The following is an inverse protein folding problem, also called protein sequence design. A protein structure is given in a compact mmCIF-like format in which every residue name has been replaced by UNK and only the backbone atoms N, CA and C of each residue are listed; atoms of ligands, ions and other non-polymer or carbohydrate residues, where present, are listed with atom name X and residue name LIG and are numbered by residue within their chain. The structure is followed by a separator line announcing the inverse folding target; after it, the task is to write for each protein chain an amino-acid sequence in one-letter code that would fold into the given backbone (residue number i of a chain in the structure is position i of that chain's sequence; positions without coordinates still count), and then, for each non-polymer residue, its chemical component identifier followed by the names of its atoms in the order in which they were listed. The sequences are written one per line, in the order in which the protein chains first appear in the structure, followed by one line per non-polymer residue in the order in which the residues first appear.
data_IF_412797823598
#
_entry.id   IF_412797823598
#
_cell.length_a   1.000
_cell.length_b   1.000
_cell.length_c   1.000
_cell.angle_alpha   90.00
_cell.angle_beta   90.00
_cell.angle_gamma   90.00
#
_symmetry.space_group_name_H-M   'P 1'
#
loop_
_entity.id
_entity.type
_entity.pdbx_description
1 polymer ?
#
# COMPACT_ATOMS: atom_id res chain seq x y z
N UNK A 1 -29.28 -5.74 -9.98
CA UNK A 1 -28.09 -5.74 -9.37
C UNK A 1 -27.64 -5.42 -10.49
N UNK A 2 -26.47 -4.07 -10.75
CA UNK A 2 -25.78 -4.70 -11.96
C UNK A 2 -25.28 -5.65 -12.02
N UNK A 3 -24.33 -6.25 -13.01
CA UNK A 3 -23.25 -7.61 -13.29
C UNK A 3 -22.06 -6.55 -12.86
N UNK A 4 -21.49 -6.56 -11.76
CA UNK A 4 -20.23 -5.68 -11.81
C UNK A 4 -19.61 -6.45 -12.63
N UNK A 5 -19.16 -5.74 -13.76
CA UNK A 5 -17.75 -6.36 -14.95
C UNK A 5 -16.57 -6.56 -14.21
N UNK A 6 -16.12 -8.35 -13.93
CA UNK A 6 -14.82 -8.25 -13.82
C UNK A 6 -14.22 -7.99 -14.45
N UNK A 7 -12.80 -7.76 -14.07
CA UNK A 7 -11.86 -8.16 -14.90
C UNK A 7 -11.01 -8.82 -15.30
N UNK A 8 -11.16 -9.63 -16.45
CA UNK A 8 -10.81 -10.80 -16.83
C UNK A 8 -9.64 -11.08 -17.80
N UNK A 9 -9.47 -11.40 -17.91
CA UNK A 9 -8.04 -11.79 -19.09
C UNK A 9 -8.29 -10.88 -20.05
N UNK A 10 -9.39 -11.26 -20.66
CA UNK A 10 -9.99 -10.55 -22.07
C UNK A 10 -9.67 -8.67 -21.66
N UNK A 11 -10.30 -8.23 -21.01
CA UNK A 11 -10.39 -6.87 -20.31
C UNK A 11 -8.25 -6.45 -20.48
N UNK A 12 -8.03 -6.86 -19.58
CA UNK A 12 -6.65 -6.97 -18.82
C UNK A 12 -6.03 -6.63 -20.52
N UNK A 13 -5.63 -7.61 -21.23
CA UNK A 13 -5.31 -7.97 -23.27
C UNK A 13 -5.68 -6.52 -23.37
N UNK A 14 -7.29 -5.85 -23.09
CA UNK A 14 -7.40 -4.82 -23.97
C UNK A 14 -7.39 -3.50 -23.95
N UNK A 15 -6.79 -3.35 -22.12
CA UNK A 15 -6.29 -2.30 -21.57
C UNK A 15 -4.78 -2.44 -21.84
N UNK A 16 -3.95 -3.84 -22.03
CA UNK A 16 -2.50 -3.09 -22.54
C UNK A 16 -2.64 -2.65 -24.06
N UNK A 17 -3.19 -3.63 -25.23
CA UNK A 17 -3.04 -2.75 -26.58
C UNK A 17 -3.62 -1.35 -26.51
N UNK A 18 -4.14 -1.17 -25.92
CA UNK A 18 -4.99 0.30 -25.73
C UNK A 18 -4.01 1.32 -25.44
N UNK A 19 -3.53 0.83 -24.39
CA UNK A 19 -1.95 1.49 -23.78
C UNK A 19 -1.40 1.51 -24.66
N UNK A 20 -0.83 0.45 -25.64
CA UNK A 20 0.15 0.76 -26.16
C UNK A 20 0.12 1.11 -27.53
N UNK A 21 -0.74 1.38 -28.20
CA UNK A 21 -1.80 2.31 -29.27
C UNK A 21 -1.72 3.76 -28.88
N UNK A 22 -1.04 4.08 -27.35
CA UNK A 22 -0.75 5.89 -27.22
C UNK A 22 0.35 5.98 -27.70
N UNK A 23 0.98 5.04 -28.25
CA UNK A 23 2.70 5.03 -28.27
C UNK A 23 3.49 6.55 -27.39
N UNK A 24 3.33 7.00 -26.14
CA UNK A 24 3.79 7.81 -25.29
C UNK A 24 5.01 6.46 -24.47
N UNK A 25 5.87 6.94 -24.59
CA UNK A 25 7.24 6.04 -23.88
C UNK A 25 6.86 6.30 -22.15
N UNK A 26 6.02 7.23 -21.50
CA UNK A 26 6.02 8.05 -20.42
C UNK A 26 4.52 7.22 -19.84
N UNK A 27 3.69 6.34 -20.82
CA UNK A 27 2.71 5.58 -20.00
C UNK A 27 3.22 4.28 -19.13
N UNK A 28 2.16 3.96 -18.49
CA UNK A 28 2.83 2.88 -17.33
C UNK A 28 1.93 1.58 -18.26
N UNK A 29 2.77 0.68 -18.49
CA UNK A 29 1.91 -0.56 -18.58
C UNK A 29 0.63 -1.64 -17.55
N UNK A 30 0.02 -2.06 -17.96
CA UNK A 30 -1.04 -2.75 -17.14
C UNK A 30 -0.81 -3.53 -15.91
N UNK A 31 0.62 -4.06 -15.84
CA UNK A 31 1.10 -4.57 -14.44
C UNK A 31 1.36 -3.31 -13.43
N UNK A 32 2.17 -2.26 -14.35
CA UNK A 32 2.69 -1.55 -13.50
C UNK A 32 1.09 -0.34 -12.96
N UNK A 33 0.36 -0.43 -13.79
CA UNK A 33 -0.70 0.16 -13.35
C UNK A 33 -1.40 -0.37 -12.32
N UNK A 34 -1.47 -1.66 -12.03
CA UNK A 34 -2.24 -2.51 -11.15
C UNK A 34 -1.35 -2.27 -9.64
N UNK A 35 -0.11 -2.33 -9.92
CA UNK A 35 0.30 -1.84 -8.69
C UNK A 35 0.05 -0.59 -8.34
N UNK A 36 -0.03 0.29 -9.08
CA UNK A 36 -0.33 1.80 -8.62
C UNK A 36 -1.76 1.52 -8.05
N UNK A 37 -2.87 1.35 -9.14
CA UNK A 37 -3.94 1.58 -8.16
C UNK A 37 -4.01 0.62 -7.38
N UNK A 38 -3.11 -0.44 -6.59
CA UNK A 38 -3.55 -1.26 -5.53
C UNK A 38 -2.90 -0.08 -4.34
N UNK A 39 -1.77 0.48 -4.41
CA UNK A 39 -0.91 1.14 -3.82
C UNK A 39 -2.39 2.54 -3.44
N UNK A 40 -2.98 3.07 -4.03
CA UNK A 40 -3.54 4.36 -4.21
C UNK A 40 -4.92 4.08 -3.45
N UNK A 41 -5.85 2.08 -3.71
CA UNK A 41 -6.86 2.02 -2.65
C UNK A 41 -6.30 1.51 -1.03
N UNK A 42 -4.72 1.51 -1.14
CA UNK A 42 -4.68 1.86 0.17
C UNK A 42 -4.79 2.94 1.04
N UNK A 43 -4.47 4.27 0.58
CA UNK A 43 -4.19 5.41 0.53
C UNK A 43 -4.90 5.85 1.77
N UNK A 44 -4.65 6.21 2.87
CA UNK A 44 -5.39 6.75 3.91
C UNK A 44 -6.23 8.46 3.76
N UNK A 45 -5.62 8.98 3.13
CA UNK A 45 -6.18 9.98 2.55
C UNK A 45 -7.10 9.93 1.05
N UNK A 46 -7.25 8.88 0.89
CA UNK A 46 -8.44 8.54 -0.34
C UNK A 46 -8.59 9.19 -1.77
N UNK A 47 -7.28 10.19 -2.21
CA UNK A 47 -7.69 10.64 -2.74
C UNK A 47 -7.84 10.47 -4.59
N UNK A 48 -8.89 11.46 -4.65
CA UNK A 48 -9.58 11.11 -5.84
C UNK A 48 -9.28 10.51 -6.74
N UNK A 49 -9.94 9.66 -8.16
CA UNK A 49 -9.15 9.05 -9.44
C UNK A 49 -9.06 10.60 -10.38
N UNK A 50 -9.23 11.36 -10.28
CA UNK A 50 -9.13 12.73 -10.77
C UNK A 50 -7.61 13.30 -10.73
N UNK A 51 -7.14 12.87 -9.16
CA UNK A 51 -5.61 13.63 -8.99
C UNK A 51 -5.19 11.93 -8.85
N UNK A 52 -5.34 11.17 -9.66
CA UNK A 52 -4.03 9.99 -9.41
C UNK A 52 -3.72 9.30 -10.88
N UNK A 53 -4.86 9.63 -11.92
CA UNK A 53 -5.40 8.72 -12.94
C UNK A 53 -4.17 9.57 -14.14
N UNK A 54 -3.72 11.25 -13.91
CA UNK A 54 -2.49 11.68 -14.83
C UNK A 54 -1.27 11.27 -14.58
N UNK A 55 -1.07 10.51 -13.61
CA UNK A 55 0.13 9.61 -13.29
C UNK A 55 0.54 8.80 -13.86
N UNK A 56 -0.78 7.77 -14.62
CA UNK A 56 -0.50 6.53 -15.35
C UNK A 56 -0.19 6.84 -16.51
N UNK A 57 -0.32 8.35 -17.25
CA UNK A 57 0.00 8.58 -18.45
C UNK A 57 1.29 10.03 -18.30
N UNK A 58 1.91 10.10 -17.50
CA UNK A 58 2.80 11.18 -17.38
C UNK A 58 3.49 11.16 -16.04
N UNK A 59 4.63 10.87 -15.90
CA UNK A 59 5.43 10.80 -14.03
C UNK A 59 5.04 12.06 -13.50
N UNK A 60 4.86 13.36 -14.21
CA UNK A 60 4.58 14.98 -13.24
C UNK A 60 3.08 14.95 -12.98
N UNK A 61 2.19 13.79 -13.76
CA UNK A 61 0.91 13.49 -12.90
C UNK A 61 0.13 15.05 -14.11
N UNK A 62 0.43 15.35 -14.87
CA UNK A 62 -0.29 16.46 -15.89
C UNK A 62 -1.54 16.00 -16.29
N UNK A 63 -2.88 16.85 -15.70
CA UNK A 63 -3.90 16.31 -15.99
C UNK A 63 -4.08 16.62 -18.16
N UNK A 64 -3.44 16.85 -18.89
CA UNK A 64 -3.35 16.97 -20.07
C UNK A 64 -2.79 15.93 -20.64
N UNK A 65 -2.13 15.07 -20.06
CA UNK A 65 -1.64 13.82 -20.47
C UNK A 65 -3.00 12.64 -20.71
N UNK A 66 -4.13 13.25 -19.52
CA UNK A 66 -5.14 11.64 -20.66
C UNK A 66 -5.65 11.54 -21.51
N UNK A 67 -5.58 10.33 -21.59
CA UNK A 67 -5.96 10.27 -23.01
C UNK A 67 -7.54 10.10 -23.53
N UNK A 68 -7.41 10.79 -25.02
CA UNK A 68 -8.87 10.71 -25.26
C UNK A 68 -9.99 9.56 -25.17
N UNK A 69 -9.17 8.30 -25.25
CA UNK A 69 -10.01 7.06 -25.30
C UNK A 69 -10.60 6.80 -23.99
N UNK A 70 -12.13 7.43 -23.65
CA UNK A 70 -12.66 6.73 -22.52
C UNK A 70 -12.93 6.04 -22.01
N UNK A 71 -12.54 4.59 -23.19
CA UNK A 71 -12.28 3.17 -22.65
C UNK A 71 -11.58 2.40 -21.75
N UNK A 72 -10.05 3.31 -22.19
CA UNK A 72 -8.77 3.33 -21.11
C UNK A 72 -9.41 3.67 -19.59
N UNK A 73 -10.17 4.86 -19.77
CA UNK A 73 -10.76 5.34 -18.36
C UNK A 73 -11.78 4.28 -17.77
N UNK A 74 -12.61 3.88 -18.51
CA UNK A 74 -13.56 2.63 -18.11
C UNK A 74 -12.86 1.57 -17.68
N UNK A 75 -12.17 0.92 -18.30
CA UNK A 75 -10.81 -0.19 -17.70
C UNK A 75 -10.78 -0.03 -16.49
N UNK A 76 -9.75 0.91 -16.26
CA UNK A 76 -8.93 1.73 -14.79
C UNK A 76 -10.02 2.02 -13.62
N UNK A 77 -11.41 2.45 -14.10
CA UNK A 77 -12.39 2.24 -13.18
C UNK A 77 -12.99 0.70 -12.53
N UNK A 78 -13.17 -0.06 -13.59
CA UNK A 78 -13.57 -1.39 -13.41
C UNK A 78 -12.23 -2.15 -12.88
N UNK A 79 -11.15 -2.13 -12.89
CA UNK A 79 -9.86 -2.61 -11.96
C UNK A 79 -10.00 -2.15 -10.31
N UNK A 80 -9.92 -0.52 -10.65
CA UNK A 80 -10.02 0.06 -9.33
C UNK A 80 -11.63 -0.62 -8.08
N UNK A 81 -12.26 -0.43 -9.12
CA UNK A 81 -13.81 -0.85 -8.06
C UNK A 81 -13.21 -2.34 -7.49
N UNK A 82 -12.41 -2.95 -8.32
CA UNK A 82 -12.53 -4.08 -8.25
C UNK A 82 -11.36 -4.78 -7.06
N UNK A 83 -10.19 -4.26 -7.04
CA UNK A 83 -9.10 -3.81 -6.29
C UNK A 83 -9.81 -3.27 -4.41
N UNK A 84 -10.75 -2.36 -4.50
CA UNK A 84 -11.08 -2.31 -3.39
C UNK A 84 -12.09 -2.99 -3.25
N UNK A 85 -12.97 -3.78 -3.27
CA UNK A 85 -13.60 -4.62 -3.34
C UNK A 85 -12.71 -5.79 -2.48
N UNK A 86 -11.95 -6.36 -2.99
CA UNK A 86 -10.87 -7.27 -2.71
C UNK A 86 -10.70 -6.87 -1.27
N UNK A 87 -9.81 -5.51 -1.49
CA UNK A 87 -9.33 -5.14 0.22
C UNK A 87 -10.47 -4.83 1.30
N UNK A 88 -11.64 -4.62 0.62
CA UNK A 88 -13.19 -4.54 1.72
C UNK A 88 -13.48 -6.48 2.27
N UNK A 89 -13.52 -6.78 1.57
CA UNK A 89 -13.60 -8.27 1.18
C UNK A 89 -12.88 -9.35 2.47
N UNK A 90 -11.25 -8.58 2.70
CA UNK A 90 -10.11 -8.81 2.97
C UNK A 90 -9.29 -10.37 1.99
N UNK A 91 -10.02 -10.15 0.64
CA UNK A 91 -9.37 -11.78 0.16
C UNK A 91 -10.15 -11.71 -1.29
N UNK A 92 -8.95 -12.07 -1.95
CA UNK A 92 -9.91 -12.52 -3.74
C UNK A 92 -9.10 -11.28 -4.64
N UNK A 93 -7.93 -10.34 -4.00
CA UNK A 93 -7.13 -9.65 -4.58
C UNK A 93 -6.13 -10.63 -5.42
N UNK A 94 -6.36 -10.53 -6.75
CA UNK A 94 -5.37 -11.31 -7.73
C UNK A 94 -4.66 -10.28 -8.52
N UNK A 95 -3.33 -10.14 -7.82
CA UNK A 95 -2.35 -9.05 -9.18
C UNK A 95 -2.29 -9.46 -10.74
N UNK A 96 -2.55 -8.00 -11.15
CA UNK A 96 -2.16 -8.02 -12.90
C UNK A 96 -0.98 -8.61 -13.21
N UNK A 97 -0.60 -10.14 -12.90
CA UNK A 97 1.43 -10.33 -13.20
C UNK A 97 1.25 -11.06 -14.89
N UNK A 98 1.94 -10.80 -15.75
CA UNK A 98 2.57 -11.15 -16.62
C UNK A 98 3.59 -11.76 -16.85
N UNK A 99 3.63 -13.33 -16.78
CA UNK A 99 4.75 -14.75 -15.84
C UNK A 99 5.72 -14.57 -17.65
N UNK A 100 6.92 -14.68 -17.30
CA UNK A 100 7.90 -14.90 -18.30
C UNK A 100 7.67 -15.99 -18.05
N UNK A 101 8.01 -16.65 -19.49
CA UNK A 101 8.10 -18.27 -20.30
C UNK A 101 9.14 -18.21 -21.12
N UNK A 102 9.73 -20.08 -20.85
CA UNK A 102 10.32 -20.41 -21.61
C UNK A 102 10.58 -20.40 -23.30
N UNK A 103 11.72 -20.73 -23.78
CA UNK A 103 11.59 -21.27 -25.63
C UNK A 103 10.95 -22.39 -25.88
N UNK A 104 9.98 -22.80 -25.09
CA UNK A 104 8.69 -24.00 -25.25
C UNK A 104 7.48 -23.04 -24.72
N UNK A 105 7.10 -22.25 -24.60
CA UNK A 105 5.82 -21.25 -24.13
C UNK A 105 5.42 -21.62 -22.65
N UNK A 106 6.24 -22.81 -21.90
CA UNK A 106 6.27 -23.06 -20.48
C UNK A 106 6.45 -22.05 -19.78
N UNK A 107 5.06 -21.56 -18.45
CA UNK A 107 5.94 -20.52 -17.45
C UNK A 107 6.86 -20.69 -16.76
N UNK A 108 7.50 -19.75 -16.53
CA UNK A 108 8.75 -20.05 -15.66
C UNK A 108 8.43 -19.65 -14.53
N UNK A 109 8.57 -20.36 -13.52
CA UNK A 109 7.48 -20.62 -11.64
C UNK A 109 8.72 -20.75 -10.38
N UNK A 110 10.17 -20.97 -11.12
CA UNK A 110 11.54 -20.85 -10.07
C UNK A 110 11.94 -19.52 -9.38
N UNK A 111 13.24 -19.28 -9.38
CA UNK A 111 13.57 -17.80 -9.13
C UNK A 111 13.38 -16.87 -9.99
N UNK A 112 13.70 -17.37 -11.21
CA UNK A 112 13.49 -16.35 -12.08
C UNK A 112 12.55 -16.08 -12.82
N UNK A 113 11.09 -16.99 -12.74
CA UNK A 113 10.12 -16.06 -12.76
C UNK A 113 9.80 -14.89 -12.14
N UNK A 114 10.00 -14.79 -10.43
CA UNK A 114 9.92 -13.91 -9.50
C UNK A 114 9.94 -12.27 -10.13
N UNK A 115 10.83 -12.52 -11.55
CA UNK A 115 11.00 -11.13 -11.56
C UNK A 115 10.03 -10.59 -12.28
N UNK A 116 8.95 -11.77 -12.98
CA UNK A 116 7.36 -10.83 -13.35
C UNK A 116 7.02 -10.32 -12.31
N UNK A 117 7.11 -10.36 -11.45
CA UNK A 117 6.62 -9.23 -10.01
C UNK A 117 7.09 -7.74 -10.06
N UNK A 118 8.24 -7.38 -11.01
CA UNK A 118 8.88 -6.10 -11.09
C UNK A 118 8.13 -4.95 -11.70
N UNK A 119 7.29 -5.21 -12.22
CA UNK A 119 6.25 -4.03 -13.07
C UNK A 119 5.26 -3.83 -11.76
N UNK A 120 4.42 -4.48 -11.05
CA UNK A 120 3.92 -4.26 -10.48
C UNK A 120 4.34 -4.15 -9.22
N UNK A 121 5.20 -4.17 -8.85
CA UNK A 121 6.15 -3.96 -7.30
C UNK A 121 6.21 -2.60 -7.18
N UNK A 122 7.05 -2.33 -8.59
CA UNK A 122 7.06 -0.98 -9.01
C UNK A 122 6.15 -0.24 -8.98
N UNK A 123 5.04 -0.06 -10.03
CA UNK A 123 3.74 0.68 -9.61
C UNK A 123 3.25 0.64 -8.42
N UNK A 124 3.52 -0.19 -7.58
CA UNK A 124 2.57 0.17 -6.06
C UNK A 124 4.00 0.91 -5.78
N UNK A 125 5.14 1.00 -5.53
CA UNK A 125 6.12 1.48 -5.08
C UNK A 125 5.80 2.93 -5.10
N UNK A 126 5.57 3.26 -6.81
CA UNK A 126 5.39 4.51 -7.29
C UNK A 126 3.88 5.27 -6.53
N UNK A 127 3.24 4.42 -6.51
CA UNK A 127 1.93 4.91 -5.54
C UNK A 127 2.04 5.09 -4.52
N UNK A 128 2.97 4.16 -3.47
CA UNK A 128 3.00 4.63 -2.30
C UNK A 128 3.76 6.12 -1.76
N UNK A 129 4.79 6.31 -3.08
CA UNK A 129 4.90 8.03 -2.62
C UNK A 129 4.33 9.26 -3.19
N UNK A 130 3.33 8.61 -3.00
CA UNK A 130 1.84 9.62 -3.34
C UNK A 130 0.85 9.31 -1.72
N UNK A 131 1.68 9.05 -0.95
CA UNK A 131 0.83 8.45 0.75
C UNK A 131 1.58 9.82 1.37
N UNK A 132 0.76 10.21 2.53
CA UNK A 132 1.35 11.13 3.88
C UNK A 132 2.51 10.72 3.70
N UNK A 133 3.64 11.88 4.23
CA UNK A 133 4.98 11.60 4.64
C UNK A 133 5.09 10.89 5.35
N UNK A 134 4.82 11.11 6.71
CA UNK A 134 4.54 10.43 8.10
C UNK A 134 4.60 9.10 7.80
N UNK A 135 3.18 8.35 7.03
CA UNK A 135 3.13 7.04 6.34
C UNK A 135 4.45 6.43 5.53
N UNK A 136 5.48 7.05 4.54
CA UNK A 136 6.27 6.84 4.00
C UNK A 136 7.20 6.85 4.49
N UNK A 137 7.33 7.28 6.12
CA UNK A 137 8.77 7.88 6.84
C UNK A 137 8.72 6.55 8.06
N UNK A 138 7.52 5.76 7.69
CA UNK A 138 7.14 4.71 9.25
C UNK A 138 7.80 4.24 8.94
N UNK A 139 8.69 3.09 9.59
CA UNK A 139 9.21 1.89 9.65
C UNK A 139 8.68 0.30 9.81
N UNK A 140 7.40 0.80 10.35
CA UNK A 140 6.20 -0.16 10.63
C UNK A 140 5.48 -0.41 8.90
N UNK A 141 5.79 0.80 8.47
CA UNK A 141 4.72 0.70 6.88
C UNK A 141 6.19 0.22 6.06
N UNK A 142 6.93 0.79 6.00
CA UNK A 142 8.58 0.12 5.13
C UNK A 142 8.58 -1.34 5.21
N UNK A 143 8.66 -1.90 6.45
CA UNK A 143 9.17 -3.73 6.70
C UNK A 143 7.75 -4.44 6.33
N UNK A 144 6.39 -3.42 6.46
CA UNK A 144 5.37 -4.63 5.87
C UNK A 144 5.40 -4.16 4.19
N UNK A 145 6.21 -3.21 3.59
CA UNK A 145 6.28 -3.08 2.24
C UNK A 145 7.47 -3.92 1.66
N UNK A 146 8.38 -4.31 2.95
CA UNK A 146 9.41 -5.22 1.98
C UNK A 146 9.03 -6.44 1.28
N UNK A 147 8.09 -7.16 1.53
CA UNK A 147 7.92 -8.15 0.42
C UNK A 147 8.06 -7.97 -0.91
N UNK A 148 6.89 -6.50 -1.31
CA UNK A 148 6.75 -5.92 -2.58
C UNK A 148 7.64 -5.31 -2.85
N UNK A 149 8.32 -4.64 -2.44
CA UNK A 149 9.60 -3.29 -2.78
C UNK A 149 10.83 -4.10 -3.01
N UNK A 150 11.14 -5.46 -2.49
CA UNK A 150 12.09 -6.48 -2.68
C UNK A 150 11.95 -7.29 -4.06
N UNK A 151 11.26 -6.50 -5.11
CA UNK A 151 10.76 -7.35 -6.48
C UNK A 151 11.03 -6.18 -7.34
N UNK A 152 11.51 -4.80 -7.06
CA UNK A 152 11.91 -3.91 -7.94
C UNK A 152 12.93 -3.79 -8.59
N UNK A 153 13.65 -3.97 -9.67
CA UNK A 153 14.97 -4.33 -10.48
C UNK A 153 15.97 -3.34 -9.67
N UNK A 154 17.38 -3.60 -8.96
CA UNK A 154 18.59 -2.98 -8.91
C UNK A 154 18.41 -1.49 -9.85
N UNK A 155 18.67 -2.36 -10.97
CA UNK A 155 19.18 -1.80 -12.25
C UNK A 155 17.90 -0.28 -12.13
N UNK A 156 16.75 0.39 -11.70
CA UNK A 156 16.23 0.81 -11.71
C UNK A 156 16.55 2.08 -11.03
N UNK A 157 17.51 2.27 -10.40
CA UNK A 157 17.99 3.07 -9.36
C UNK A 157 19.16 3.80 -9.95
N UNK A 158 19.14 4.91 -10.04
CA UNK A 158 19.86 5.63 -11.09
C UNK A 158 21.47 5.57 -10.56
N UNK A 159 21.96 5.29 -9.70
CA UNK A 159 23.43 4.86 -9.57
C UNK A 159 23.29 3.64 -8.83
N UNK A 160 24.82 3.20 -9.01
CA UNK A 160 25.63 1.78 -8.58
C UNK A 160 25.21 2.04 -7.03
N UNK A 161 25.81 2.68 -6.19
CA UNK A 161 25.46 2.98 -4.79
C UNK A 161 24.01 2.61 -4.17
N UNK A 162 23.22 3.64 -4.64
CA UNK A 162 21.60 3.39 -4.48
C UNK A 162 21.11 1.96 -4.60
N UNK A 163 21.62 1.58 -5.80
CA UNK A 163 20.96 0.08 -6.11
C UNK A 163 21.94 -0.83 -5.24
N UNK A 164 23.40 -0.57 -4.60
CA UNK A 164 23.74 -1.51 -3.52
C UNK A 164 23.29 -1.17 -2.44
N UNK A 165 22.69 0.10 -1.94
CA UNK A 165 21.92 0.63 -0.69
C UNK A 165 20.45 -0.48 -0.83
N UNK A 166 19.73 -0.58 -2.07
CA UNK A 166 18.51 -1.07 -2.11
C UNK A 166 18.60 -2.62 -1.74
N UNK A 167 19.86 -3.27 -2.06
CA UNK A 167 19.95 -4.53 -1.97
C UNK A 167 19.83 -4.67 -0.40
N UNK A 168 20.63 -3.98 0.10
CA UNK A 168 21.04 -4.44 1.44
C UNK A 168 19.73 -3.94 2.47
N UNK A 169 19.22 -3.06 1.79
CA UNK A 169 17.70 -2.66 2.84
C UNK A 169 16.77 -4.11 2.41
N UNK A 170 16.61 -4.22 0.99
CA UNK A 170 15.40 -5.14 0.88
C UNK A 170 15.21 -6.57 0.80
N UNK A 171 17.09 -6.66 -0.20
CA UNK A 171 17.03 -7.81 -0.51
C UNK A 171 18.04 -8.64 0.78
N UNK A 172 18.22 -8.29 1.88
CA UNK A 172 19.30 -8.84 2.90
C UNK A 172 18.62 -10.04 3.39
N UNK A 173 16.86 -10.53 3.46
CA UNK A 173 16.87 -11.44 4.33
C UNK A 173 16.52 -12.94 3.12
N UNK A 174 15.77 -13.59 4.05
CA UNK A 174 15.21 -14.60 3.12
C UNK A 174 14.38 -14.77 2.13
N UNK A 175 15.13 -14.72 0.82
CA UNK A 175 14.19 -14.54 -0.66
C UNK A 175 13.19 -15.54 -0.91
N UNK A 176 12.35 -15.36 -1.32
CA UNK A 176 11.08 -16.35 -1.91
C UNK A 176 12.32 -17.26 -3.23
N UNK A 177 11.92 -18.30 -2.90
CA UNK A 177 12.59 -19.46 -4.41
C UNK A 177 11.68 -19.84 -5.54
N UNK A 178 10.31 -19.17 -5.44
CA UNK A 178 9.61 -19.40 -6.67
C UNK A 178 8.38 -18.35 -6.75
N UNK A 179 7.45 -18.21 -7.67
CA UNK A 179 6.62 -17.22 -7.81
C UNK A 179 5.54 -17.19 -7.10
N UNK A 180 5.00 -18.77 -6.85
CA UNK A 180 4.10 -18.87 -6.11
C UNK A 180 4.14 -18.03 -4.56
N UNK A 181 5.45 -18.43 -3.99
CA UNK A 181 6.06 -18.06 -2.70
C UNK A 181 5.75 -16.36 -2.88
N UNK A 182 6.82 -15.97 -3.73
CA UNK A 182 6.71 -14.47 -4.24
C UNK A 182 5.16 -13.83 -4.03
N UNK A 183 4.92 -14.15 -5.05
CA UNK A 183 3.21 -13.54 -5.28
C UNK A 183 2.38 -13.77 -3.84
N UNK A 184 2.51 -15.00 -2.98
CA UNK A 184 1.78 -15.20 -1.62
C UNK A 184 2.40 -14.30 -0.96
N UNK A 185 3.41 -14.01 -0.69
CA UNK A 185 4.41 -12.77 0.18
C UNK A 185 4.02 -11.63 -0.41
N UNK A 186 3.73 -11.19 -1.47
CA UNK A 186 3.43 -9.95 -2.02
C UNK A 186 1.84 -9.59 -1.84
N UNK A 187 0.92 -10.33 -1.97
CA UNK A 187 -0.80 -10.19 -1.72
C UNK A 187 -0.59 -10.19 0.25
N UNK A 188 0.19 -11.09 0.99
CA UNK A 188 0.06 -11.00 1.92
C UNK A 188 0.43 -9.55 2.58
N UNK A 189 1.46 -9.00 2.21
CA UNK A 189 1.82 -7.64 2.03
C UNK A 189 0.52 -6.30 2.21
N UNK A 190 0.34 -6.00 1.18
CA UNK A 190 -0.85 -5.77 0.52
C UNK A 190 -2.18 -5.86 1.70
N UNK A 191 -2.45 -6.98 2.38
CA UNK A 191 -3.18 -6.79 3.57
C UNK A 191 -2.71 -6.69 4.91
N UNK A 192 -1.60 -6.77 4.85
CA UNK A 192 -0.90 -6.17 5.99
C UNK A 192 -0.90 -5.05 6.31
N UNK A 193 -0.48 -4.10 4.89
CA UNK A 193 -0.61 -2.67 5.13
C UNK A 193 -1.84 -1.94 4.96
N UNK A 194 -2.71 -2.72 4.40
CA UNK A 194 -3.97 -2.29 4.90
C UNK A 194 -4.24 -2.14 6.86
N UNK A 195 -4.55 -3.22 7.11
CA UNK A 195 -4.66 -3.17 8.32
C UNK A 195 -4.17 -2.37 9.48
N UNK A 196 -2.66 -1.88 8.36
CA UNK A 196 -1.73 -0.81 9.11
C UNK A 196 -2.64 0.36 8.82
N UNK A 197 -2.80 0.82 7.76
CA UNK A 197 -3.20 2.42 7.53
C UNK A 197 -4.61 2.51 7.87
N UNK A 198 -5.20 1.09 7.94
CA UNK A 198 -6.77 1.68 7.97
C UNK A 198 -6.85 2.83 9.33
N UNK A 199 -7.86 3.88 8.55
CA UNK A 199 -8.22 5.17 9.51
C UNK A 199 -9.13 4.52 10.68
N UNK A 200 -10.29 3.34 10.11
CA UNK A 200 -10.91 2.95 11.58
C UNK A 200 -10.38 1.41 12.42
N UNK A 201 -8.98 1.24 12.00
CA UNK A 201 -7.99 0.33 12.94
C UNK A 201 -8.52 0.74 14.65
N UNK A 202 -8.75 -0.33 15.68
CA UNK A 202 -9.40 0.01 16.80
C UNK A 202 -7.56 0.57 17.61
N UNK A 203 -7.94 1.95 18.04
CA UNK A 203 -6.86 2.24 19.18
C UNK A 203 -6.75 0.81 20.27
N UNK A 204 -5.48 -0.40 20.06
CA UNK A 204 -5.34 -0.94 21.29
C UNK A 204 -4.29 0.04 22.03
N UNK A 205 -4.64 0.11 22.89
CA UNK A 205 -4.15 0.62 24.27
C UNK A 205 -3.84 0.01 25.20
N UNK A 206 -2.32 0.39 24.60
CA UNK A 206 -1.36 -0.54 25.50
C UNK A 206 -1.53 -0.78 27.25
N UNK A 207 -2.31 0.16 27.39
CA UNK A 207 -2.25 0.39 28.88
C UNK A 207 -4.00 0.30 29.15
N UNK A 208 -4.29 -0.60 30.00
CA UNK A 208 -5.62 -0.62 29.99
C UNK A 208 -6.49 0.51 30.86
N UNK A 209 -7.96 0.91 30.22
CA UNK A 209 -8.80 1.90 30.67
C UNK A 209 -8.72 1.91 32.55
N UNK A 210 -8.22 3.36 32.86
CA UNK A 210 -8.60 3.01 34.58
C UNK A 210 -10.17 3.51 34.64
N UNK A 211 -10.35 2.37 35.44
CA UNK A 211 -12.07 3.09 35.89
C UNK A 211 -12.82 3.87 36.47
N UNK A 212 -13.33 4.48 36.06
CA UNK A 212 -13.93 5.43 37.47
C UNK A 212 -13.80 5.57 38.53
N UNK A 213 -14.17 4.45 39.24
CA UNK A 213 -13.88 4.06 40.33
C UNK A 213 -12.56 3.15 40.88
N UNK A 214 -11.62 2.83 39.87
CA UNK A 214 -10.59 2.78 40.26
C UNK A 214 -9.17 3.69 41.20
N UNK A 215 -8.38 2.88 41.90
CA UNK A 215 -7.31 4.50 42.29
C UNK A 215 -7.10 5.11 41.35
N UNK A 216 -6.45 5.87 41.67
CA UNK A 216 -6.25 7.32 40.86
C UNK A 216 -4.26 6.41 40.54
N UNK A 217 -3.87 6.52 39.43
CA UNK A 217 -2.40 5.98 38.97
C UNK A 217 -1.66 7.01 39.45
N UNK A 218 -2.07 8.13 39.74
CA UNK A 218 -1.01 9.29 40.33
C UNK A 218 -0.88 8.85 42.16
N UNK A 219 -1.03 7.64 42.57
CA UNK A 219 -0.67 7.60 43.64
C UNK A 219 -1.11 8.30 44.55
N UNK A 220 -2.39 9.14 44.62
CA UNK A 220 -2.74 9.19 45.93
C UNK A 220 -3.89 8.55 46.49
N UNK A 221 -4.00 7.56 46.18
CA UNK A 221 -4.97 6.82 47.06
C UNK A 221 -6.48 7.24 46.68
N UNK A 222 -6.97 7.97 46.34
CA UNK A 222 -8.18 8.68 45.93
C UNK A 222 -8.59 7.63 44.82
N UNK A 223 -9.78 7.41 44.42
CA UNK A 223 -10.63 6.96 43.32
C UNK A 223 -9.97 8.12 42.21
N UNK A 224 -9.83 6.86 40.78
CA UNK A 224 -9.63 8.44 39.79
C UNK A 224 -10.49 9.38 39.50
N UNK A 225 -12.10 8.88 39.84
CA UNK A 225 -13.22 10.20 39.44
C UNK A 225 -13.01 11.46 40.27
N UNK A 226 -12.43 11.28 41.76
CA UNK A 226 -12.00 12.39 42.43
C UNK A 226 -10.90 12.89 42.41
N UNK A 227 -9.99 12.31 41.52
CA UNK A 227 -8.53 12.77 41.70
C UNK A 227 -8.48 13.48 39.99
N UNK A 228 -7.74 12.15 39.61
CA UNK A 228 -7.28 12.77 37.95
C UNK A 228 -8.52 12.84 36.78
N UNK A 229 -9.24 12.54 37.04
CA UNK A 229 -10.47 11.53 36.26
C UNK A 229 -11.42 13.15 36.06
N UNK A 230 -11.93 13.39 34.34
CA UNK A 230 -12.17 14.05 33.96
C UNK A 230 -13.62 15.40 34.63
N UNK A 231 -13.95 15.29 35.95
CA UNK A 231 -14.00 16.41 36.84
C UNK A 231 -13.59 16.44 38.11
N UNK A 232 -12.61 15.81 38.19
CA UNK A 232 -11.21 16.20 39.05
C UNK A 232 -10.47 17.60 38.11
N UNK A 233 -10.08 17.70 36.79
CA UNK A 233 -9.04 18.26 36.29
C UNK A 233 -9.31 19.60 36.68
N UNK A 234 -9.91 20.46 36.83
CA UNK A 234 -10.42 21.72 37.01
C UNK A 234 -10.01 21.79 38.13
N UNK A 235 -9.84 21.27 39.50
CA UNK A 235 -9.26 21.24 40.61
C UNK A 235 -7.53 21.04 40.36
N UNK A 236 -7.33 19.54 40.04
CA UNK A 236 -6.05 18.90 40.21
C UNK A 236 -4.91 19.46 39.47
N UNK A 237 -5.31 20.33 38.20
CA UNK A 237 -4.08 20.98 37.57
C UNK A 237 -2.66 21.85 38.66
N UNK A 238 -3.38 22.00 39.70
CA UNK A 238 -2.37 22.78 40.62
C UNK A 238 -1.82 21.94 41.75
N UNK A 239 -2.50 20.60 42.04
CA UNK A 239 -1.66 19.56 42.86
C UNK A 239 -0.72 18.72 41.81
N UNK A 240 -0.81 18.14 41.13
CA UNK A 240 0.14 17.21 40.18
C UNK A 240 1.46 17.86 39.99
N UNK A 241 2.02 19.16 39.50
CA UNK A 241 2.51 19.77 38.85
C UNK A 241 3.67 19.70 40.14
N UNK A 242 3.35 20.01 41.37
CA UNK A 242 4.65 20.22 42.62
C UNK A 242 5.52 18.71 43.17
N UNK A 243 4.40 17.49 42.80
CA UNK A 243 5.08 16.07 43.39
C UNK A 243 6.06 15.69 42.45
N UNK A 244 6.02 15.84 41.36
CA UNK A 244 7.47 15.34 39.92
C UNK A 244 8.39 16.22 40.36
N UNK A 245 8.51 16.98 41.22
CA UNK A 245 9.92 17.96 41.52
C UNK A 245 10.63 17.70 42.85
N UNK A 246 9.81 16.66 43.56
CA UNK A 246 11.17 16.17 44.83
C UNK A 246 11.40 14.89 44.81
#
# INVERSE_FOLDING_TARGET
MANEKQMDSELIEELQQRIEALNNEGVMDAGVIDGFLTAHALNPEHPSKHDIYPYIFSEEGDPAALPEDDRILELLDIRLNEIQAALAAKGGLDPVIFPLVDDNDEVITDEEGIEALEPWASGFFFGMMHWPEDLIADDEVNSLATPIIRNISPDDFGTPEEAEQFVQEYRSGEMPKNLEDALYDLVKAVFDLKQLVDPNKPVVREEPRVGRNDPCPCGSGKKFKQCCGPRGALRARRACSDRRAA
#
